data_IF_443051108389
#
_entry.id   IF_443051108389
#
_cell.length_a   1.000
_cell.length_b   1.000
_cell.length_c   1.000
_cell.angle_alpha   90.00
_cell.angle_beta   90.00
_cell.angle_gamma   90.00
#
_symmetry.space_group_name_H-M   'P 1'
#
loop_
_entity.id
_entity.type
_entity.pdbx_description
1 polymer ?
#
# COMPACT_ATOMS: atom_id res chain seq x y z
N UNK A 1 10.26 -27.82 -6.10
CA UNK A 1 9.58 -26.77 -6.23
C UNK A 1 9.28 -26.55 -4.81
N UNK A 2 10.01 -25.51 -3.93
CA UNK A 2 10.50 -25.57 -2.94
C UNK A 2 9.37 -24.59 -2.38
N UNK A 3 8.11 -24.88 -1.81
CA UNK A 3 7.40 -23.61 -0.86
C UNK A 3 8.15 -23.32 0.35
N UNK A 4 8.61 -22.00 -0.11
CA UNK A 4 9.15 -21.01 0.55
C UNK A 4 8.32 -20.99 2.07
N UNK A 5 8.35 -22.00 3.14
CA UNK A 5 7.68 -21.88 3.79
C UNK A 5 7.29 -20.75 5.15
N UNK A 6 6.99 -19.41 4.55
CA UNK A 6 6.22 -18.63 5.52
C UNK A 6 4.73 -19.21 5.60
N UNK A 7 4.48 -18.97 6.34
CA UNK A 7 3.30 -19.57 6.52
C UNK A 7 2.79 -17.81 6.44
N UNK A 8 1.52 -17.95 5.45
CA UNK A 8 0.85 -16.99 4.94
C UNK A 8 -0.32 -16.44 6.00
N UNK A 9 -0.16 -15.71 6.54
CA UNK A 9 -0.92 -14.89 8.05
C UNK A 9 -2.18 -15.02 7.52
N UNK A 10 -2.83 -14.31 6.27
CA UNK A 10 -3.95 -13.58 5.51
C UNK A 10 -4.83 -15.11 4.72
N UNK A 11 -4.22 -16.04 5.10
CA UNK A 11 -5.14 -17.70 4.34
C UNK A 11 -4.14 -17.46 2.85
N UNK A 12 -4.94 -18.11 2.08
CA UNK A 12 -4.64 -18.60 0.73
C UNK A 12 -4.40 -17.38 -0.18
N UNK A 13 -3.55 -17.32 -0.62
CA UNK A 13 -3.73 -16.25 -2.25
C UNK A 13 -4.65 -16.25 -2.85
N UNK A 14 -5.26 -15.35 -2.83
CA UNK A 14 -6.79 -15.05 -4.11
C UNK A 14 -6.57 -14.15 -4.85
N UNK A 15 -4.96 -13.01 -5.32
CA UNK A 15 -5.13 -11.99 -6.38
C UNK A 15 -4.77 -12.75 -7.34
N UNK A 16 -5.14 -12.89 -9.01
CA UNK A 16 -5.07 -12.75 -9.78
C UNK A 16 -3.57 -12.49 -10.55
N UNK A 17 -3.10 -11.42 -9.77
CA UNK A 17 -2.27 -10.68 -10.49
C UNK A 17 -1.04 -10.77 -9.10
N UNK A 18 0.41 -11.53 -9.44
CA UNK A 18 1.24 -11.48 -8.24
C UNK A 18 2.44 -11.17 -9.37
N UNK A 19 2.91 -9.88 -8.54
CA UNK A 19 4.08 -9.07 -9.05
C UNK A 19 6.04 -9.87 -9.29
N UNK A 20 6.58 -9.55 -9.60
CA UNK A 20 7.93 -9.84 -9.68
C UNK A 20 8.39 -9.90 -8.39
N UNK A 21 7.75 -9.88 -7.46
CA UNK A 21 8.12 -9.87 -5.59
C UNK A 21 8.03 -11.36 -5.17
N UNK A 22 8.60 -11.73 -4.76
CA UNK A 22 8.28 -12.96 -4.05
C UNK A 22 7.78 -13.17 -2.69
N UNK A 23 6.37 -13.55 -2.84
CA UNK A 23 5.41 -13.84 -1.64
C UNK A 23 6.13 -13.87 -0.27
N UNK A 24 5.91 -13.27 0.74
CA UNK A 24 6.12 -13.73 2.31
C UNK A 24 7.45 -14.02 2.54
N UNK A 25 8.42 -13.32 1.77
CA UNK A 25 9.74 -13.08 1.43
C UNK A 25 10.95 -12.98 2.92
N UNK A 26 9.95 -11.88 3.23
CA UNK A 26 10.61 -10.96 3.77
C UNK A 26 10.07 -10.75 5.42
N UNK A 27 8.66 -11.06 5.22
CA UNK A 27 7.86 -11.17 6.65
C UNK A 27 6.25 -12.37 6.47
N UNK A 28 6.10 -12.57 7.85
CA UNK A 28 4.92 -13.67 7.63
C UNK A 28 3.09 -12.81 7.58
N UNK A 29 3.41 -11.35 7.76
CA UNK A 29 2.40 -10.76 8.09
C UNK A 29 2.48 -9.61 6.56
N UNK A 30 3.09 -9.06 5.73
CA UNK A 30 3.29 -8.59 4.64
C UNK A 30 3.69 -9.34 3.05
N UNK A 31 2.89 -9.79 2.25
CA UNK A 31 3.35 -10.81 1.29
C UNK A 31 4.18 -9.97 0.49
N UNK A 32 3.97 -8.71 -0.16
CA UNK A 32 4.94 -8.53 -0.95
C UNK A 32 5.68 -7.20 -0.46
N UNK A 33 6.27 -7.63 0.51
CA UNK A 33 7.28 -6.46 1.54
C UNK A 33 7.92 -5.00 0.84
N UNK A 34 8.67 -4.88 -0.68
CA UNK A 34 8.98 -3.81 -1.41
C UNK A 34 7.89 -3.06 -1.71
N UNK A 35 6.96 -3.53 -2.44
CA UNK A 35 5.49 -3.30 -3.01
C UNK A 35 4.94 -2.56 -1.89
N UNK A 36 4.64 -2.83 -0.55
CA UNK A 36 4.29 -2.30 0.44
C UNK A 36 5.10 -1.06 0.81
N UNK A 37 6.32 -1.13 1.10
CA UNK A 37 7.08 -0.39 1.66
C UNK A 37 6.90 1.24 0.85
N UNK A 38 7.13 0.97 -0.54
CA UNK A 38 7.54 1.63 -1.55
C UNK A 38 6.37 2.78 -1.71
N UNK A 39 5.04 2.85 -1.05
CA UNK A 39 3.58 3.16 -1.18
C UNK A 39 3.69 4.21 0.00
N UNK A 40 4.62 4.13 1.43
CA UNK A 40 5.05 4.82 2.35
C UNK A 40 4.97 6.25 1.64
N UNK A 41 6.24 6.50 1.40
CA UNK A 41 6.60 7.91 0.46
C UNK A 41 5.44 8.60 0.20
N UNK A 42 4.49 7.87 -0.76
CA UNK A 42 3.38 8.61 -1.10
C UNK A 42 2.48 9.01 -0.08
N UNK A 43 2.09 8.05 0.61
CA UNK A 43 1.02 8.64 2.09
C UNK A 43 1.78 9.76 2.83
N UNK A 44 3.23 9.78 2.58
CA UNK A 44 3.78 11.28 3.57
C UNK A 44 4.05 12.16 2.68
N UNK A 45 3.79 12.16 1.57
CA UNK A 45 3.31 13.60 0.73
C UNK A 45 2.60 13.70 0.38
N UNK A 46 1.69 13.10 0.31
CA UNK A 46 0.17 13.21 0.54
C UNK A 46 -0.36 13.90 1.75
N UNK A 47 -0.28 13.80 2.67
CA UNK A 47 0.07 13.88 4.47
C UNK A 47 0.43 15.39 4.22
N UNK A 48 1.71 15.68 4.05
CA UNK A 48 2.27 17.32 4.19
C UNK A 48 1.96 17.79 2.92
N UNK A 49 1.49 17.47 1.92
CA UNK A 49 0.48 18.21 0.85
C UNK A 49 -1.01 18.43 1.46
N UNK A 50 -1.21 17.93 1.96
CA UNK A 50 -3.05 17.90 2.48
C UNK A 50 -2.56 19.64 3.85
N UNK A 51 -1.64 18.89 4.86
CA UNK A 51 -1.50 20.14 5.39
C UNK A 51 -1.30 21.57 5.23
N UNK A 52 -0.18 21.27 4.06
CA UNK A 52 -0.11 22.16 3.55
C UNK A 52 -0.95 23.51 2.77
N UNK A 53 -2.02 22.37 2.30
CA UNK A 53 -3.36 22.90 1.31
C UNK A 53 -4.17 23.89 2.58
N UNK A 54 -4.05 23.21 4.10
CA UNK A 54 -5.01 23.28 5.04
C UNK A 54 -4.49 25.01 5.51
N UNK A 55 -3.01 24.60 5.67
CA UNK A 55 -2.01 26.08 6.26
C UNK A 55 -2.03 27.09 5.16
N UNK A 56 -2.31 26.71 4.09
CA UNK A 56 -2.03 28.23 2.81
C UNK A 56 -3.36 28.44 2.45
N UNK A 57 -4.45 28.24 3.08
CA UNK A 57 -5.90 28.14 2.46
C UNK A 57 -6.27 28.02 1.36
N UNK A 58 -5.12 27.35 0.43
CA UNK A 58 -5.48 26.75 -1.36
C UNK A 58 -7.09 26.27 -0.99
N UNK A 59 -7.85 26.15 -2.72
CA UNK A 59 -9.15 25.59 -2.53
C UNK A 59 -9.04 24.36 -2.47
N UNK A 60 -10.39 23.95 -2.04
CA UNK A 60 -10.86 22.44 -1.58
C UNK A 60 -10.24 21.25 -2.44
N UNK A 61 -10.26 21.89 -3.79
CA UNK A 61 -10.02 21.06 -4.99
C UNK A 61 -8.69 20.16 -4.48
N UNK A 62 -7.84 21.08 -3.75
CA UNK A 62 -6.23 20.69 -3.65
C UNK A 62 -6.28 19.67 -2.29
N UNK A 63 -6.96 19.85 -1.54
CA UNK A 63 -7.21 19.09 -0.48
C UNK A 63 -7.86 17.66 -0.96
N UNK A 64 -9.29 17.98 -1.39
CA UNK A 64 -9.56 16.48 -2.24
C UNK A 64 -8.77 15.27 -3.28
N UNK A 65 -7.69 16.43 -3.64
CA UNK A 65 -6.63 15.97 -4.30
C UNK A 65 -5.70 15.15 -3.30
N UNK A 66 -4.95 15.81 -2.56
CA UNK A 66 -4.09 14.88 -1.62
C UNK A 66 -4.64 13.58 -0.82
N UNK A 67 -6.28 13.73 -0.17
CA UNK A 67 -6.69 12.58 0.33
C UNK A 67 -7.06 11.78 -0.36
N UNK A 68 -7.65 11.75 -2.02
CA UNK A 68 -7.74 10.50 -3.18
C UNK A 68 -6.37 10.06 -3.11
N UNK A 69 -5.11 10.79 -3.44
CA UNK A 69 -4.40 10.16 -3.51
C UNK A 69 -3.57 9.21 -2.11
N UNK A 70 -4.06 9.79 -0.82
CA UNK A 70 -3.65 8.88 0.61
C UNK A 70 -4.25 7.80 0.35
N UNK A 71 -5.89 7.86 0.03
CA UNK A 71 -6.49 6.29 0.00
C UNK A 71 -6.00 5.50 -1.36
N UNK A 72 -5.56 5.94 -2.11
CA UNK A 72 -5.12 5.28 -3.50
C UNK A 72 -3.88 4.65 -2.71
N UNK A 73 -2.73 5.29 -2.07
CA UNK A 73 -1.41 4.25 -1.71
C UNK A 73 -1.64 3.61 -0.93
N UNK A 74 -2.95 3.99 0.36
CA UNK A 74 -3.12 2.66 1.50
C UNK A 74 -3.93 1.91 0.61
N UNK A 75 -4.73 2.12 0.31
CA UNK A 75 -5.08 1.00 -0.79
C UNK A 75 -4.21 -0.09 -1.40
N UNK A 76 -2.97 0.56 -1.81
CA UNK A 76 -1.84 -0.36 -2.45
C UNK A 76 -1.32 -1.03 -1.80
N UNK A 77 -0.89 -0.42 -0.28
CA UNK A 77 -0.54 -1.03 0.49
C UNK A 77 -1.16 -2.34 1.30
N UNK A 78 -2.39 -1.87 1.56
CA UNK A 78 -3.52 -3.04 1.85
C UNK A 78 -3.46 -4.16 0.72
N UNK A 79 -3.52 -3.97 -0.21
CA UNK A 79 -3.51 -4.96 -1.89
C UNK A 79 -1.84 -6.11 -1.27
N UNK A 80 -0.91 -5.08 -1.44
CA UNK A 80 -0.24 -6.14 -1.51
C UNK A 80 0.53 -6.98 -0.37
N UNK A 81 0.07 -6.18 1.11
CA UNK A 81 0.37 -7.04 2.05
C UNK A 81 -0.55 -7.82 2.17
N UNK A 82 -1.97 -7.93 1.94
CA UNK A 82 -2.57 -9.05 1.99
C UNK A 82 -2.56 -10.09 0.83
N UNK A 83 -2.18 -9.48 -0.77
CA UNK A 83 -2.66 -10.46 -1.56
C UNK A 83 -4.33 -11.11 -1.74
N UNK A 84 -4.86 -10.41 -1.31
CA UNK A 84 -6.68 -10.36 -1.31
C UNK A 84 -7.23 -9.72 -2.52
N UNK A 85 -8.10 -10.15 -2.61
CA UNK A 85 -9.14 -9.83 -3.96
C UNK A 85 -9.87 -8.97 -3.05
N UNK A 86 -9.88 -7.58 -2.65
CA UNK A 86 -10.77 -6.67 -1.82
C UNK A 86 -11.97 -6.40 -3.40
#
# INVERSE_FOLDING_TARGET
MADSMVASFWGPVTSTTELCEENYAHSSYIAEFYNTISNVPCVLLALIGLVNAFRQGFEKRFSVLHISNMILAIGSMIFHATLQLV
#
